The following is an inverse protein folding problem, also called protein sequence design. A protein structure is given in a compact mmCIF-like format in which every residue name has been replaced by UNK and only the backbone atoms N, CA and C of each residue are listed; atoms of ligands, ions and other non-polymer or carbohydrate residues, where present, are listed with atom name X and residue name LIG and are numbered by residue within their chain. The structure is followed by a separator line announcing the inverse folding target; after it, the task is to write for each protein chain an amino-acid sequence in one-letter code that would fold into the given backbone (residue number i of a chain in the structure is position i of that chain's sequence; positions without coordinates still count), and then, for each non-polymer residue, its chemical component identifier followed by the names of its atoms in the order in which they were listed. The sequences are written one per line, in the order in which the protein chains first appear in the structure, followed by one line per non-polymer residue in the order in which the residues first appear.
data_IF_081217999740
#
_entry.id   IF_081217999740
#
_cell.length_a   1.000
_cell.length_b   1.000
_cell.length_c   1.000
_cell.angle_alpha   90.00
_cell.angle_beta   90.00
_cell.angle_gamma   90.00
#
_symmetry.space_group_name_H-M   'P 1'
#
loop_
_entity.id
_entity.type
_entity.pdbx_description
1 polymer ?
#
# COMPACT_ATOMS: atom_id res chain seq x y z
N UNK A 1 -1.19 -26.23 21.16
CA UNK A 1 -1.77 -26.74 20.52
C UNK A 1 -1.64 -26.74 19.19
N UNK A 2 -1.40 -26.95 18.41
CA UNK A 2 -0.75 -26.95 17.58
C UNK A 2 -1.60 -27.12 16.56
N UNK A 3 -1.77 -27.18 16.15
CA UNK A 3 -2.62 -27.13 15.71
C UNK A 3 -2.38 -27.02 14.29
N UNK A 4 -3.29 -25.77 14.12
CA UNK A 4 -3.66 -25.63 12.14
C UNK A 4 -2.31 -24.15 12.19
N UNK A 5 -2.23 -23.93 13.02
CA UNK A 5 -1.03 -22.79 12.89
C UNK A 5 0.82 -23.45 12.90
N UNK A 6 1.18 -24.54 13.12
CA UNK A 6 1.93 -25.35 13.19
C UNK A 6 2.96 -24.69 12.02
N UNK A 7 2.44 -24.51 10.94
CA UNK A 7 3.68 -23.90 9.82
C UNK A 7 2.49 -24.12 8.85
N UNK A 8 1.94 -22.24 9.26
CA UNK A 8 0.78 -21.88 8.12
C UNK A 8 1.79 -21.26 6.55
N UNK A 9 0.93 -21.33 6.08
CA UNK A 9 1.45 -20.68 5.05
C UNK A 9 1.30 -19.50 4.45
N UNK A 10 1.69 -18.10 4.82
CA UNK A 10 1.88 -17.06 4.47
C UNK A 10 1.32 -16.74 2.93
N UNK A 11 0.39 -16.11 2.60
CA UNK A 11 -0.51 -15.53 1.52
C UNK A 11 0.35 -14.13 1.83
N UNK A 12 1.17 -13.56 0.95
CA UNK A 12 1.47 -12.06 0.18
C UNK A 12 0.89 -11.47 -0.88
N UNK A 13 0.21 -10.73 -0.87
CA UNK A 13 0.04 -9.71 -1.80
C UNK A 13 -0.02 -8.29 -2.23
N UNK A 14 0.61 -8.24 -2.92
CA UNK A 14 0.89 -6.94 -3.51
C UNK A 14 -0.17 -6.23 -4.27
N UNK A 15 -0.44 -4.92 -4.08
CA UNK A 15 -1.49 -4.37 -4.47
C UNK A 15 -0.61 -2.85 -5.37
N UNK A 16 -0.83 -2.73 -6.12
CA UNK A 16 -0.71 -1.10 -7.14
C UNK A 16 -1.29 -0.13 -6.36
N UNK A 17 -0.82 1.04 -6.43
CA UNK A 17 -1.73 2.24 -5.81
C UNK A 17 -2.60 2.56 -6.84
N UNK A 18 -2.18 2.16 -7.77
CA UNK A 18 -3.99 2.47 -8.85
C UNK A 18 -5.28 1.83 -8.11
N UNK A 19 -4.76 0.83 -7.30
CA UNK A 19 -5.98 -0.21 -6.58
C UNK A 19 -6.68 0.56 -5.33
N UNK A 20 -5.78 1.31 -5.00
CA UNK A 20 -5.95 2.23 -3.55
C UNK A 20 -6.49 3.67 -4.20
N UNK A 21 -6.03 4.03 -5.26
CA UNK A 21 -6.84 5.23 -5.60
C UNK A 21 -7.90 5.31 -5.74
N UNK A 22 -8.43 4.48 -6.30
CA UNK A 22 -10.12 4.45 -6.65
C UNK A 22 -11.07 4.13 -5.34
N UNK A 23 -11.64 4.48 -5.09
CA UNK A 23 -12.89 4.54 -4.22
C UNK A 23 -13.45 2.93 -4.39
N UNK A 24 -13.66 2.96 -5.77
CA UNK A 24 -14.75 1.83 -5.80
C UNK A 24 -13.53 0.79 -6.41
N UNK A 25 -12.74 0.31 -6.55
CA UNK A 25 -11.72 -0.42 -6.43
C UNK A 25 -11.06 -0.87 -6.06
N UNK A 26 -10.84 -0.05 -4.75
CA UNK A 26 -10.94 -0.13 -3.11
C UNK A 26 -11.35 -0.73 -2.11
N UNK A 27 -12.89 -0.80 -2.65
CA UNK A 27 -13.73 -1.47 -1.53
C UNK A 27 -14.41 -3.14 -2.48
N UNK A 28 -13.94 -3.24 -3.76
CA UNK A 28 -14.05 -4.49 -3.95
C UNK A 28 -12.38 -5.01 -3.59
N UNK A 29 -11.17 -4.52 -3.75
CA UNK A 29 -10.06 -4.95 -3.24
C UNK A 29 -10.13 -5.48 -1.62
N UNK A 30 -10.60 -4.72 -0.99
CA UNK A 30 -10.70 -4.75 0.37
C UNK A 30 -11.65 -5.64 1.03
N UNK A 31 -12.59 -6.02 -0.03
CA UNK A 31 -13.45 -7.23 0.25
C UNK A 31 -12.83 -8.54 -0.14
N UNK A 32 -12.25 -9.10 -0.71
CA UNK A 32 -11.36 -9.63 -1.38
C UNK A 32 -10.58 -10.05 -0.32
N UNK A 33 -9.94 -8.70 -0.02
CA UNK A 33 -8.77 -9.20 1.15
C UNK A 33 -9.55 -9.71 2.29
N UNK A 34 -10.44 -9.19 2.69
CA UNK A 34 -11.48 -10.00 4.07
C UNK A 34 -11.38 -11.21 3.80
N UNK A 35 -11.58 -11.71 2.55
CA UNK A 35 -12.36 -13.21 2.27
C UNK A 35 -11.11 -13.73 2.38
N UNK A 36 -9.41 -13.47 1.89
CA UNK A 36 -8.35 -14.00 1.57
C UNK A 36 -7.82 -14.78 3.20
N UNK A 37 -8.23 -13.50 4.22
CA UNK A 37 -7.44 -13.33 5.70
C UNK A 37 -8.47 -14.32 6.36
N UNK A 38 -9.24 -14.51 6.04
CA UNK A 38 -10.34 -15.64 6.43
C UNK A 38 -10.02 -16.90 6.50
N UNK A 39 -9.17 -17.33 5.32
CA UNK A 39 -9.10 -18.99 5.23
C UNK A 39 -7.21 -18.97 5.39
N UNK A 40 -6.83 -17.78 5.74
CA UNK A 40 -4.80 -17.67 5.96
C UNK A 40 -4.08 -16.27 6.02
N UNK A 41 -3.07 -16.26 7.32
CA UNK A 41 -2.23 -15.14 7.22
C UNK A 41 -1.78 -14.92 6.06
N UNK A 42 -2.68 -13.21 6.37
CA UNK A 42 -2.16 -12.52 4.68
C UNK A 42 -1.50 -11.35 5.04
N UNK A 43 -0.67 -11.02 4.17
CA UNK A 43 0.42 -9.89 4.50
C UNK A 43 0.13 -8.83 2.95
N UNK A 44 -0.31 -8.15 3.46
CA UNK A 44 -0.50 -7.06 2.13
C UNK A 44 0.71 -5.52 1.71
N UNK A 45 1.20 -5.63 0.39
CA UNK A 45 2.26 -4.54 0.31
C UNK A 45 1.99 -3.99 -0.90
N UNK A 46 1.57 -2.75 -0.54
CA UNK A 46 1.61 -1.67 -1.48
C UNK A 46 1.85 -0.76 -2.03
N UNK A 47 1.91 -0.04 -3.37
CA UNK A 47 2.64 0.92 -3.36
C UNK A 47 1.47 1.92 -3.53
N UNK A 48 2.43 3.08 -4.22
CA UNK A 48 1.18 4.57 -4.25
C UNK A 48 2.13 5.79 -4.73
N UNK A 49 2.90 5.25 -5.63
CA UNK A 49 3.56 6.40 -6.40
C UNK A 49 3.09 7.37 -6.95
N UNK A 50 2.32 7.52 -7.89
CA UNK A 50 1.54 8.51 -8.41
C UNK A 50 0.64 9.49 -7.33
N UNK A 51 0.54 9.04 -6.07
CA UNK A 51 0.21 9.74 -5.00
C UNK A 51 1.42 10.28 -4.73
N UNK A 52 2.69 10.08 -4.28
CA UNK A 52 3.86 10.35 -3.88
C UNK A 52 3.80 11.38 -4.86
N UNK A 53 3.91 10.96 -6.12
CA UNK A 53 4.20 12.52 -7.28
C UNK A 53 3.46 13.44 -7.39
N UNK A 54 2.41 13.30 -6.94
CA UNK A 54 1.26 14.29 -7.18
C UNK A 54 1.63 15.12 -5.87
N UNK A 55 1.68 14.32 -4.26
CA UNK A 55 2.26 14.84 -3.16
C UNK A 55 3.42 16.07 -3.25
N UNK A 56 4.37 15.56 -4.03
CA UNK A 56 5.87 15.99 -4.42
C UNK A 56 5.38 17.51 -5.42
N UNK A 57 4.66 17.01 -6.18
CA UNK A 57 4.50 18.19 -7.12
C UNK A 57 3.30 18.91 -6.40
N UNK A 58 2.61 19.17 -5.57
CA UNK A 58 1.97 20.63 -5.02
C UNK A 58 2.80 20.87 -3.61
N UNK A 59 4.01 19.74 -3.30
CA UNK A 59 4.95 20.46 -2.37
C UNK A 59 6.13 21.37 -3.02
N UNK A 60 6.40 20.82 -4.22
CA UNK A 60 6.89 21.79 -5.89
C UNK A 60 8.31 21.19 -5.29
N UNK A 61 8.97 19.81 -5.03
CA UNK A 61 9.62 18.94 -5.02
C UNK A 61 9.79 18.36 -6.23
N UNK A 62 10.84 18.67 -6.62
CA UNK A 62 11.49 18.03 -8.19
C UNK A 62 11.51 16.17 -7.71
N UNK A 63 11.06 15.42 -8.95
CA UNK A 63 11.23 14.02 -9.36
C UNK A 63 12.52 14.09 -9.65
N UNK A 64 13.19 12.82 -8.79
CA UNK A 64 14.36 12.44 -9.83
C UNK A 64 14.49 11.51 -9.79
N UNK A 65 14.93 10.63 -11.19
CA UNK A 65 14.63 9.28 -11.50
C UNK A 65 16.24 8.69 -12.20
N UNK A 66 16.73 7.46 -12.25
CA UNK A 66 17.99 7.05 -12.87
C UNK A 66 17.11 5.62 -12.98
N UNK A 67 17.25 5.34 -14.65
CA UNK A 67 16.76 4.42 -15.03
C UNK A 67 15.52 3.63 -14.05
N UNK A 68 14.33 4.39 -14.26
CA UNK A 68 13.35 3.90 -13.51
C UNK A 68 13.13 4.23 -12.30
N UNK A 69 14.03 4.19 -11.76
CA UNK A 69 14.33 4.01 -10.20
C UNK A 69 14.26 5.28 -9.51
N UNK A 70 13.16 5.72 -8.59
CA UNK A 70 13.32 7.04 -7.90
C UNK A 70 14.62 7.68 -6.68
N UNK A 71 15.38 8.41 -6.97
CA UNK A 71 16.60 9.14 -6.41
C UNK A 71 15.46 9.16 -4.88
N UNK A 72 15.49 9.05 -3.80
CA UNK A 72 14.81 9.54 -2.45
C UNK A 72 15.87 10.39 -1.91
N UNK A 73 15.91 11.63 -1.90
CA UNK A 73 16.64 12.53 -1.19
C UNK A 73 15.79 12.49 0.17
N UNK A 74 16.12 13.83 1.24
CA UNK A 74 15.74 13.46 2.30
C UNK A 74 14.34 14.26 2.42
N UNK A 75 13.53 15.46 1.61
CA UNK A 75 12.36 15.39 1.35
C UNK A 75 12.06 14.83 0.60
N UNK A 76 12.37 14.13 -0.42
CA UNK A 76 11.38 13.15 -0.71
C UNK A 76 10.87 11.81 -0.30
N UNK A 77 11.76 11.56 0.32
CA UNK A 77 11.86 10.48 1.49
C UNK A 77 10.37 10.79 2.52
N UNK A 78 10.40 12.44 3.39
CA UNK A 78 9.21 12.84 3.79
C UNK A 78 7.87 12.69 3.56
N UNK A 79 8.21 12.92 2.04
CA UNK A 79 7.12 12.95 1.20
C UNK A 79 6.51 11.78 1.10
N UNK A 80 7.58 10.83 0.83
CA UNK A 80 6.94 8.76 0.56
C UNK A 80 6.58 8.39 1.59
N UNK A 81 7.03 9.06 3.00
CA UNK A 81 6.56 8.34 4.39
C UNK A 81 5.22 8.78 4.54
N UNK A 82 4.74 9.73 4.28
CA UNK A 82 3.78 10.64 4.75
C UNK A 82 2.61 10.28 4.00
N UNK A 83 2.92 9.97 2.17
CA UNK A 83 2.20 9.51 0.91
C UNK A 83 1.60 8.11 1.88
N UNK A 84 2.65 6.73 1.87
CA UNK A 84 2.73 5.56 1.70
C UNK A 84 2.12 4.97 3.44
N UNK A 85 2.93 5.57 4.24
CA UNK A 85 2.64 4.92 5.70
C UNK A 85 1.29 5.67 6.52
N UNK A 86 1.40 7.02 5.99
CA UNK A 86 0.15 7.66 6.45
C UNK A 86 -1.09 7.81 5.52
N UNK A 87 -0.92 8.18 4.84
CA UNK A 87 -2.15 8.47 4.10
C UNK A 87 -2.75 6.55 3.50
N UNK A 88 -2.08 6.44 2.66
CA UNK A 88 -2.54 4.87 1.76
C UNK A 88 -2.79 3.90 2.86
N UNK A 89 -1.49 3.96 3.48
CA UNK A 89 -1.80 2.40 4.12
C UNK A 89 -3.25 2.98 5.37
N UNK A 90 -3.42 4.40 5.43
CA UNK A 90 -4.24 4.47 6.90
C UNK A 90 -6.16 4.24 5.88
N UNK A 91 -6.02 4.71 4.79
CA UNK A 91 -7.41 4.12 3.56
C UNK A 91 -7.39 2.82 3.01
N UNK A 92 -6.08 1.91 2.73
CA UNK A 92 -6.65 0.22 2.89
C UNK A 92 -7.04 -0.22 4.41
N UNK A 93 -6.17 0.11 5.26
CA UNK A 93 -6.33 -0.51 6.90
C UNK A 93 -8.34 0.27 7.09
N UNK A 94 -8.47 0.94 6.92
CA UNK A 94 -9.98 1.57 7.27
C UNK A 94 -10.80 0.54 6.42
N UNK A 95 -10.47 0.65 5.14
CA UNK A 95 -11.45 0.05 4.01
C UNK A 95 -11.78 -1.60 4.71
N UNK A 96 -10.38 -2.26 4.82
CA UNK A 96 -10.18 -3.38 5.01
C UNK A 96 -10.82 -3.84 6.53
N UNK A 97 -11.00 -3.48 7.11
CA UNK A 97 -11.35 -3.28 8.78
C UNK A 97 -12.86 -3.21 8.92
N UNK A 98 -13.68 -2.58 8.07
CA UNK A 98 -14.78 -1.90 8.28
C UNK A 98 -15.57 -3.70 8.48
#
# INVERSE_FOLDING_TARGET
MDSMWTEPDILVLKLGGELIESSSDLKRVAGDLAKAAECQPTVVVHGGGHEIDAEMKRAGIRKQAVDGLRITDESTLEVAVGVLAGRVNTRLVAAVTR
#
